data_IF_668740442179
#
_entry.id   IF_668740442179
#
_cell.length_a   1.000
_cell.length_b   1.000
_cell.length_c   1.000
_cell.angle_alpha   90.00
_cell.angle_beta   90.00
_cell.angle_gamma   90.00
#
_symmetry.space_group_name_H-M   'P 1'
#
loop_
_entity.id
_entity.type
_entity.pdbx_description
1 polymer ?
#
# COMPACT_ATOMS: atom_id res chain seq x y z
N UNK A 1 -5.00 -19.53 5.11
CA UNK A 1 -4.46 -19.38 4.01
C UNK A 1 -3.11 -18.62 3.92
N UNK A 2 -2.29 -19.02 3.03
CA UNK A 2 -0.82 -18.17 2.54
C UNK A 2 -1.38 -17.08 2.13
N UNK A 3 -0.43 -16.05 2.52
CA UNK A 3 -0.82 -14.49 1.95
C UNK A 3 -0.41 -14.49 0.48
N UNK A 4 0.61 -15.63 -0.23
CA UNK A 4 0.93 -15.08 -1.90
C UNK A 4 -0.23 -16.07 -2.65
N UNK A 5 -1.05 -16.74 -2.00
CA UNK A 5 -2.48 -18.07 -2.79
C UNK A 5 -3.60 -16.54 -3.03
N UNK A 6 -3.78 -16.02 -1.53
CA UNK A 6 -4.54 -14.96 -0.94
C UNK A 6 -4.24 -13.92 -2.19
N UNK A 7 -3.42 -12.87 -2.10
CA UNK A 7 -2.84 -12.35 -2.94
C UNK A 7 -3.18 -12.58 -4.70
N UNK A 8 -2.94 -13.99 -5.11
CA UNK A 8 -3.09 -14.13 -6.55
C UNK A 8 -4.63 -14.66 -6.61
N UNK A 9 -5.60 -14.90 -5.81
CA UNK A 9 -7.20 -15.26 -5.83
C UNK A 9 -7.52 -13.77 -5.78
N UNK A 10 -7.22 -12.79 -5.02
CA UNK A 10 -8.04 -11.41 -4.93
C UNK A 10 -7.51 -10.51 -6.26
N UNK A 11 -6.33 -11.03 -6.91
CA UNK A 11 -6.05 -10.10 -7.72
C UNK A 11 -6.66 -10.96 -9.19
N UNK A 12 -6.88 -12.26 -8.96
CA UNK A 12 -7.42 -13.10 -10.40
C UNK A 12 -9.02 -12.30 -10.55
N UNK A 13 -9.66 -12.19 -9.32
CA UNK A 13 -11.34 -11.55 -8.71
C UNK A 13 -11.31 -10.23 -9.23
N UNK A 14 -10.53 -9.76 -9.16
CA UNK A 14 -10.29 -7.72 -9.38
C UNK A 14 -10.25 -7.62 -10.30
N UNK A 15 -9.25 -8.63 -11.38
CA UNK A 15 -8.93 -8.73 -12.66
C UNK A 15 -10.48 -8.94 -13.74
N UNK A 16 -10.94 -10.18 -13.21
CA UNK A 16 -12.41 -10.23 -13.80
C UNK A 16 -13.38 -9.06 -13.94
N UNK A 17 -13.60 -8.63 -12.57
CA UNK A 17 -14.54 -8.04 -12.33
C UNK A 17 -14.06 -6.58 -13.20
N UNK A 18 -12.64 -5.97 -13.43
CA UNK A 18 -12.35 -4.93 -14.31
C UNK A 18 -12.81 -4.94 -15.76
N UNK A 19 -12.55 -6.67 -16.39
CA UNK A 19 -12.83 -6.52 -17.21
C UNK A 19 -13.98 -6.99 -18.00
N UNK A 20 -15.00 -7.39 -16.78
CA UNK A 20 -16.53 -7.09 -16.71
C UNK A 20 -16.45 -5.56 -17.12
N UNK A 21 -16.42 -4.98 -16.55
CA UNK A 21 -16.63 -3.39 -16.40
C UNK A 21 -16.12 -2.37 -17.89
N UNK A 22 -14.70 -2.89 -18.14
CA UNK A 22 -14.09 -2.67 -19.71
C UNK A 22 -14.88 -3.17 -20.95
N UNK A 23 -15.64 -4.15 -20.76
CA UNK A 23 -16.56 -5.01 -21.37
C UNK A 23 -17.98 -4.04 -21.50
N UNK A 24 -18.27 -3.74 -20.71
CA UNK A 24 -19.16 -3.30 -20.37
C UNK A 24 -19.47 -1.76 -20.78
N UNK A 25 -18.26 -0.84 -20.61
CA UNK A 25 -17.65 0.87 -20.88
C UNK A 25 -17.43 0.19 -22.58
N UNK A 26 -17.45 -1.01 -23.24
CA UNK A 26 -17.01 -1.34 -24.41
C UNK A 26 -18.29 -1.28 -25.50
N UNK A 27 -19.04 -1.95 -24.80
CA UNK A 27 -20.35 -2.11 -25.44
C UNK A 27 -21.32 -0.77 -25.32
N UNK A 28 -21.06 -0.42 -24.38
CA UNK A 28 -22.06 1.32 -24.77
C UNK A 28 -21.21 2.39 -25.26
N UNK A 29 -19.61 2.38 -25.47
CA UNK A 29 -19.26 3.02 -26.66
C UNK A 29 -19.48 2.90 -28.09
N UNK A 30 -19.70 1.45 -28.42
CA UNK A 30 -20.31 0.86 -29.62
C UNK A 30 -21.03 1.27 -29.67
N UNK A 31 -22.26 0.98 -29.23
CA UNK A 31 -23.80 1.59 -29.40
C UNK A 31 -23.94 3.17 -29.73
N UNK A 32 -22.75 3.74 -28.89
CA UNK A 32 -22.98 5.11 -29.08
C UNK A 32 -22.56 5.60 -30.30
N UNK A 33 -21.64 4.85 -30.65
CA UNK A 33 -21.33 5.34 -32.48
C UNK A 33 -22.29 5.10 -33.48
N UNK A 34 -23.21 4.00 -33.40
CA UNK A 34 -24.34 4.22 -34.18
C UNK A 34 -25.46 4.88 -34.01
N UNK A 35 -26.27 5.37 -35.04
CA UNK A 35 -27.59 6.57 -35.18
C UNK A 35 -28.82 5.28 -34.75
N UNK A 36 -29.54 5.96 -33.72
CA UNK A 36 -30.45 5.17 -33.23
C UNK A 36 -30.11 3.47 -32.66
N UNK A 37 -29.01 3.86 -31.76
CA UNK A 37 -28.87 2.38 -31.16
C UNK A 37 -29.97 2.59 -29.80
N UNK A 38 -30.50 1.23 -29.30
CA UNK A 38 -30.79 1.23 -28.10
C UNK A 38 -30.13 1.15 -27.22
N UNK A 39 -29.66 1.81 -26.04
CA UNK A 39 -29.03 2.07 -25.52
C UNK A 39 -29.41 1.87 -23.59
N UNK A 40 -31.22 1.40 -23.84
CA UNK A 40 -31.75 0.90 -22.99
C UNK A 40 -31.26 -0.51 -21.74
N UNK A 41 -30.88 -0.20 -20.99
CA UNK A 41 -30.50 -1.16 -20.18
C UNK A 41 -28.63 -1.47 -20.24
N UNK A 42 -27.90 -0.85 -21.29
CA UNK A 42 -26.55 -0.31 -21.67
C UNK A 42 -26.01 0.22 -20.30
N UNK A 43 -26.80 1.32 -19.84
CA UNK A 43 -26.03 2.44 -18.90
C UNK A 43 -26.13 1.70 -17.23
N UNK A 44 -27.67 1.24 -17.59
CA UNK A 44 -27.04 0.14 -16.09
C UNK A 44 -26.68 -1.03 -16.06
N UNK A 45 -25.79 -1.20 -17.01
CA UNK A 45 -24.78 -2.60 -17.16
C UNK A 45 -23.90 -1.89 -16.66
N UNK A 46 -23.00 -0.86 -17.26
CA UNK A 46 -21.98 -0.39 -16.93
C UNK A 46 -22.11 0.40 -15.58
N UNK A 47 -23.22 1.14 -15.10
CA UNK A 47 -23.47 1.32 -13.41
C UNK A 47 -23.33 0.14 -11.94
N UNK A 48 -23.54 -0.87 -12.89
CA UNK A 48 -23.65 -2.21 -11.77
C UNK A 48 -21.98 -2.95 -11.98
N UNK A 49 -21.77 -2.52 -13.06
CA UNK A 49 -20.06 -3.11 -13.62
C UNK A 49 -18.93 -2.31 -12.64
N UNK A 50 -19.36 -1.14 -12.65
CA UNK A 50 -18.31 -0.17 -12.58
C UNK A 50 -18.36 -0.16 -10.38
N UNK A 51 -20.28 -0.34 -10.35
CA UNK A 51 -20.20 -0.49 -9.02
C UNK A 51 -19.32 -1.53 -8.42
N UNK A 52 -19.54 -3.12 -8.91
CA UNK A 52 -18.54 -4.04 -8.74
C UNK A 52 -17.05 -3.83 -8.41
N UNK A 53 -16.53 -3.14 -9.57
CA UNK A 53 -14.97 -3.01 -9.48
C UNK A 53 -14.48 -2.34 -8.90
N UNK A 54 -15.36 -1.00 -8.35
CA UNK A 54 -14.60 -0.18 -7.29
C UNK A 54 -14.08 -0.40 -6.18
N UNK A 55 -14.69 -1.15 -5.15
CA UNK A 55 -13.90 -2.06 -4.08
C UNK A 55 -12.55 -3.10 -4.16
N UNK A 56 -12.51 -3.37 -5.67
CA UNK A 56 -10.99 -4.40 -6.12
C UNK A 56 -10.00 -3.04 -6.38
N UNK A 57 -10.43 -1.79 -6.80
CA UNK A 57 -9.85 -0.81 -7.40
C UNK A 57 -9.30 -0.23 -5.70
N UNK A 58 -9.61 -0.09 -5.10
CA UNK A 58 -9.30 0.51 -3.53
C UNK A 58 -8.37 -0.54 -2.97
N UNK A 59 -9.22 -2.01 -3.09
CA UNK A 59 -8.57 -2.71 -2.33
C UNK A 59 -6.78 -2.71 -2.79
N UNK A 60 -6.80 -3.48 -4.37
CA UNK A 60 -5.38 -3.31 -4.38
C UNK A 60 -4.46 -2.18 -4.18
N UNK A 61 -4.81 -1.09 -4.67
CA UNK A 61 -4.05 0.02 -3.67
C UNK A 61 -4.05 -0.10 -2.25
N UNK A 62 -4.86 -0.27 -1.30
CA UNK A 62 -4.40 -0.92 0.26
C UNK A 62 -3.44 -1.64 0.57
N UNK A 63 -3.37 -2.80 -0.67
CA UNK A 63 -2.54 -4.17 -0.32
C UNK A 63 -1.21 -3.04 -0.96
N UNK A 64 -0.95 -2.95 -2.18
CA UNK A 64 0.38 -1.89 -2.11
C UNK A 64 0.91 -1.26 -1.33
N UNK A 65 0.33 -1.00 -0.02
CA UNK A 65 0.67 0.24 0.63
C UNK A 65 0.45 -0.40 2.27
N UNK A 66 0.00 -1.30 2.08
CA UNK A 66 -0.12 -1.96 3.53
C UNK A 66 0.15 -3.39 3.71
N UNK A 67 0.13 -4.34 2.55
CA UNK A 67 0.59 -5.59 2.43
C UNK A 67 -1.45 -6.07 2.58
N UNK A 68 -1.20 -7.28 2.10
CA UNK A 68 -2.55 -8.09 1.64
C UNK A 68 -3.42 -8.08 2.66
N UNK A 69 -2.80 -8.47 4.04
CA UNK A 69 -4.05 -8.83 5.25
C UNK A 69 -4.49 -7.23 5.78
N UNK A 70 -3.96 -6.78 6.12
CA UNK A 70 -4.42 -5.46 6.73
C UNK A 70 -5.33 -4.48 5.48
N UNK A 71 -4.75 -4.78 4.06
CA UNK A 71 -5.26 -4.07 3.25
C UNK A 71 -6.55 -4.55 2.66
N UNK A 72 -6.85 -5.76 2.83
CA UNK A 72 -8.24 -6.89 3.05
C UNK A 72 -9.28 -5.95 3.96
N UNK A 73 -8.35 -6.04 5.52
CA UNK A 73 -9.32 -5.55 6.44
C UNK A 73 -10.15 -3.97 6.46
N UNK A 74 -8.91 -3.76 6.56
CA UNK A 74 -9.42 -2.11 6.59
C UNK A 74 -10.29 -1.93 5.19
N UNK A 75 -10.48 -2.39 4.15
CA UNK A 75 -11.08 -2.41 3.17
C UNK A 75 -12.56 -3.07 3.14
N UNK A 76 -12.39 -4.07 3.63
CA UNK A 76 -13.90 -4.44 4.70
C UNK A 76 -14.52 -3.57 5.53
N UNK A 77 -13.55 -3.00 6.64
CA UNK A 77 -14.06 -2.30 6.88
C UNK A 77 -14.79 -0.82 6.53
N UNK A 78 -14.49 -0.23 5.79
CA UNK A 78 -14.67 0.77 4.89
C UNK A 78 -16.20 0.58 4.09
N UNK A 79 -15.98 -0.23 3.55
CA UNK A 79 -16.90 -0.65 2.69
C UNK A 79 -18.23 -1.27 3.58
N UNK A 80 -18.26 -1.47 4.80
CA UNK A 80 -19.16 -1.93 5.97
C UNK A 80 -19.80 -0.22 6.53
N UNK A 81 -18.41 0.20 6.53
CA UNK A 81 -18.84 1.61 7.11
C UNK A 81 -19.70 2.71 5.98
N UNK A 82 -19.56 2.64 4.89
CA UNK A 82 -20.14 3.20 3.33
C UNK A 82 -21.03 2.64 3.48
N UNK A 83 -21.69 1.66 3.89
CA UNK A 83 -22.75 0.89 3.79
C UNK A 83 -23.80 1.05 4.73
N UNK A 84 -23.45 1.40 5.85
CA UNK A 84 -23.52 2.07 7.20
C UNK A 84 -24.32 3.70 6.58
N UNK A 85 -23.46 4.37 5.91
CA UNK A 85 -23.87 5.68 5.70
C UNK A 85 -24.38 5.98 5.00
N UNK A 86 -25.15 5.47 3.98
CA UNK A 86 -25.72 5.58 2.51
C UNK A 86 -27.58 6.14 3.15
N UNK A 87 -27.81 5.86 4.75
CA UNK A 87 -29.21 5.82 4.75
C UNK A 87 -29.48 7.09 4.70
N UNK A 88 -29.50 7.97 4.66
CA UNK A 88 -30.47 9.45 5.00
C UNK A 88 -30.56 10.19 3.23
N UNK A 89 -29.69 10.25 2.26
CA UNK A 89 -30.00 11.11 1.24
C UNK A 89 -30.02 11.01 -0.29
N UNK A 90 -31.58 10.55 -0.77
CA UNK A 90 -31.52 10.20 -2.50
C UNK A 90 -31.50 11.70 -3.07
N UNK A 91 -30.37 11.55 -4.28
CA UNK A 91 -30.30 13.12 -4.95
C UNK A 91 -31.85 12.74 -5.50
N UNK A 92 -32.07 14.30 -6.26
CA UNK A 92 -33.44 14.14 -7.27
C UNK A 92 -32.79 13.37 -8.64
N UNK A 93 -31.54 13.35 -9.14
CA UNK A 93 -31.00 12.57 -9.94
C UNK A 93 -31.05 11.23 -10.29
N UNK A 94 -32.20 10.86 -11.05
CA UNK A 94 -32.52 9.10 -11.20
C UNK A 94 -30.46 8.61 -11.25
N UNK A 95 -30.00 8.95 -12.35
CA UNK A 95 -28.52 8.37 -12.96
C UNK A 95 -27.92 8.19 -11.36
N UNK A 96 -28.01 9.38 -10.74
CA UNK A 96 -27.17 9.28 -9.23
C UNK A 96 -27.68 8.63 -8.22
N UNK A 97 -28.93 8.02 -8.42
CA UNK A 97 -29.33 7.16 -7.50
C UNK A 97 -29.24 5.92 -7.96
N UNK A 98 -29.14 5.52 -9.44
CA UNK A 98 -29.02 4.16 -9.48
C UNK A 98 -27.50 3.79 -9.67
N UNK A 99 -26.68 4.93 -9.94
CA UNK A 99 -25.31 4.78 -9.57
C UNK A 99 -25.02 4.18 -8.15
N UNK A 100 -25.44 5.52 -7.04
CA UNK A 100 -25.69 4.72 -6.12
C UNK A 100 -26.37 3.26 -5.41
N UNK A 101 -27.11 2.91 -5.84
CA UNK A 101 -27.57 1.50 -5.50
C UNK A 101 -26.67 0.55 -6.56
N UNK A 102 -25.97 0.84 -7.48
CA UNK A 102 -25.23 -0.35 -7.95
C UNK A 102 -24.27 -0.09 -7.00
N UNK A 103 -23.06 1.14 -6.62
CA UNK A 103 -21.99 0.85 -5.60
C UNK A 103 -22.35 0.24 -4.52
N UNK A 104 -23.79 0.36 -3.61
CA UNK A 104 -24.16 -0.52 -2.63
C UNK A 104 -24.35 -1.97 -3.22
N UNK A 105 -24.61 -2.31 -4.11
CA UNK A 105 -24.92 -4.34 -4.49
C UNK A 105 -23.43 -3.96 -4.41
N UNK A 106 -22.54 -3.37 -5.51
CA UNK A 106 -20.84 -3.64 -5.09
C UNK A 106 -20.29 -4.01 -4.19
N UNK A 107 -20.35 -3.17 -3.16
CA UNK A 107 -19.74 -3.23 -1.73
C UNK A 107 -20.67 -4.39 -1.07
N UNK A 108 -21.31 -4.63 -1.28
CA UNK A 108 -22.62 -6.16 -0.62
C UNK A 108 -21.64 -7.41 -1.69
N UNK A 109 -21.77 -7.30 -2.38
CA UNK A 109 -20.87 -8.28 -3.47
C UNK A 109 -19.54 -8.61 -3.20
N UNK A 110 -18.89 -7.75 -2.76
CA UNK A 110 -17.53 -7.28 -2.43
C UNK A 110 -17.24 -8.08 -0.72
N UNK A 111 -18.06 -8.10 0.09
CA UNK A 111 -17.72 -8.21 1.34
C UNK A 111 -18.03 -9.49 1.42
N UNK A 112 -19.51 -10.39 0.61
CA UNK A 112 -19.52 -11.68 0.64
C UNK A 112 -18.63 -12.26 -0.49
N UNK A 113 -18.15 -11.93 -1.25
CA UNK A 113 -16.99 -12.41 -2.03
C UNK A 113 -15.84 -12.85 -1.32
N UNK A 114 -15.37 -11.50 -0.83
CA UNK A 114 -14.31 -11.69 0.71
C UNK A 114 -14.33 -12.07 1.68
N UNK A 115 -15.60 -12.50 2.33
CA UNK A 115 -15.90 -13.32 3.99
C UNK A 115 -15.39 -14.16 4.23
N UNK A 116 -15.16 -15.06 2.94
CA UNK A 116 -14.60 -16.72 3.40
C UNK A 116 -12.73 -16.68 2.89
N UNK A 117 -12.19 -15.79 2.57
CA UNK A 117 -10.67 -15.19 2.75
C UNK A 117 -10.10 -14.71 4.04
N UNK A 118 -10.04 -15.89 4.53
CA UNK A 118 -9.45 -15.80 5.88
C UNK A 118 -7.66 -16.12 5.59
N UNK A 119 -6.37 -15.27 6.02
CA UNK A 119 -5.31 -14.79 5.75
C UNK A 119 -4.35 -15.64 6.59
N UNK A 120 -4.10 -16.84 7.05
CA UNK A 120 -3.40 -17.07 8.17
C UNK A 120 -2.59 -16.43 8.26
N UNK A 121 -2.09 -16.08 9.90
CA UNK A 121 -1.01 -15.53 10.24
C UNK A 121 0.47 -17.22 10.43
N UNK A 122 1.41 -16.97 9.35
CA UNK A 122 2.22 -17.87 9.11
C UNK A 122 3.36 -16.67 8.93
N UNK A 123 4.79 -16.58 10.09
CA UNK A 123 5.25 -15.58 10.19
C UNK A 123 5.10 -13.84 9.84
N UNK A 124 4.66 -13.86 11.41
CA UNK A 124 5.19 -12.22 11.55
C UNK A 124 6.81 -11.90 10.97
N UNK A 125 6.94 -11.33 10.61
CA UNK A 125 8.57 -11.03 11.02
C UNK A 125 8.41 -10.37 12.10
N UNK A 126 9.17 -11.16 13.30
CA UNK A 126 8.71 -11.40 14.85
C UNK A 126 8.79 -9.87 15.29
N UNK A 127 7.60 -9.62 15.85
CA UNK A 127 7.29 -7.99 16.21
C UNK A 127 7.68 -8.89 17.49
N UNK A 128 8.56 -8.56 18.48
CA UNK A 128 8.95 -9.31 19.62
C UNK A 128 7.67 -8.45 20.31
N UNK A 129 7.08 -9.51 20.69
CA UNK A 129 5.65 -9.48 21.49
C UNK A 129 6.49 -7.96 22.42
N UNK A 130 5.57 -7.32 23.21
CA UNK A 130 5.71 -5.71 23.82
C UNK A 130 5.58 -6.49 25.07
N UNK A 131 6.24 -7.47 26.44
CA UNK A 131 5.86 -7.98 27.42
C UNK A 131 5.86 -6.46 28.13
N UNK A 132 4.66 -6.37 28.75
CA UNK A 132 4.38 -6.30 30.26
C UNK A 132 5.80 -6.19 31.22
N UNK A 133 6.55 -5.37 31.61
CA UNK A 133 7.64 -5.28 32.49
C UNK A 133 7.69 -5.21 33.76
N UNK A 134 7.33 -6.20 34.67
CA UNK A 134 7.65 -6.42 35.97
C UNK A 134 9.00 -6.49 35.66
N UNK A 135 9.81 -6.56 36.57
CA UNK A 135 11.02 -6.07 36.09
C UNK A 135 12.29 -7.64 35.97
N UNK A 136 12.61 -7.77 34.79
CA UNK A 136 14.13 -8.79 34.95
C UNK A 136 15.38 -7.94 33.88
N UNK A 137 16.04 -7.79 34.48
CA UNK A 137 17.28 -7.01 33.65
C UNK A 137 17.88 -7.83 32.50
N UNK A 138 18.38 -7.38 31.26
CA UNK A 138 18.87 -8.10 30.11
C UNK A 138 19.29 -6.98 29.10
N UNK A 139 20.93 -7.59 29.11
CA UNK A 139 22.33 -7.00 28.21
C UNK A 139 21.80 -6.79 27.01
N UNK A 140 20.54 -7.18 26.43
CA UNK A 140 20.66 -7.38 24.67
C UNK A 140 20.53 -5.62 23.77
N UNK A 141 20.18 -4.42 24.54
CA UNK A 141 19.81 -3.63 23.68
C UNK A 141 20.85 -2.72 22.99
N UNK A 142 22.24 -2.92 23.51
CA UNK A 142 23.35 -2.01 23.72
C UNK A 142 23.94 -2.27 22.14
N UNK A 143 23.95 -3.27 21.71
CA UNK A 143 24.70 -3.36 20.82
C UNK A 143 23.87 -3.08 19.08
N UNK A 144 22.28 -3.35 18.87
CA UNK A 144 21.57 -2.55 17.88
C UNK A 144 21.94 -0.97 18.10
N UNK A 145 21.84 -0.53 18.97
CA UNK A 145 21.89 1.01 19.24
C UNK A 145 23.02 1.62 19.08
N UNK A 146 24.21 0.92 19.25
CA UNK A 146 25.53 1.17 18.77
C UNK A 146 26.01 1.05 17.07
N UNK A 147 25.42 0.31 16.79
CA UNK A 147 25.21 -0.38 14.99
C UNK A 147 24.29 1.11 14.48
N UNK A 148 23.60 1.22 14.78
CA UNK A 148 22.60 2.76 14.48
C UNK A 148 23.55 3.84 15.14
N UNK A 149 23.91 4.22 15.72
CA UNK A 149 25.03 5.34 15.80
C UNK A 149 26.32 5.00 14.96
N UNK A 150 26.64 4.04 15.11
CA UNK A 150 28.06 4.17 14.00
C UNK A 150 27.54 4.11 12.40
N UNK A 151 26.92 4.33 12.38
CA UNK A 151 26.13 4.21 10.71
C UNK A 151 25.89 5.78 10.47
N UNK A 152 25.33 6.36 11.59
CA UNK A 152 25.11 7.69 11.21
C UNK A 152 26.21 8.75 11.65
N UNK A 153 27.32 7.74 12.77
CA UNK A 153 28.41 8.78 12.64
C UNK A 153 29.38 8.03 11.31
N UNK A 154 29.10 7.33 10.43
CA UNK A 154 29.71 6.92 9.03
C UNK A 154 29.07 7.90 7.81
N UNK A 155 27.92 8.48 7.94
CA UNK A 155 26.99 9.47 7.05
C UNK A 155 27.58 10.47 7.16
N UNK A 156 27.94 11.20 8.63
CA UNK A 156 28.39 12.16 8.64
C UNK A 156 30.11 12.32 8.42
N UNK A 157 30.85 11.70 8.34
CA UNK A 157 32.21 11.78 8.69
C UNK A 157 32.42 10.95 7.00
N UNK A 158 31.88 10.43 6.36
CA UNK A 158 32.98 9.81 5.80
C UNK A 158 32.55 10.01 3.65
N UNK A 159 31.42 10.56 3.58
CA UNK A 159 30.89 11.00 2.14
C UNK A 159 30.06 9.73 1.67
N UNK A 160 29.34 8.96 2.26
CA UNK A 160 28.66 7.71 2.08
C UNK A 160 27.85 8.03 0.80
N UNK A 161 27.73 7.18 -0.40
CA UNK A 161 27.35 6.97 -1.56
C UNK A 161 26.38 5.89 -1.80
N UNK A 162 25.51 6.27 -1.98
CA UNK A 162 24.05 5.40 -2.50
C UNK A 162 24.04 4.92 -4.15
N UNK A 163 24.32 4.14 -4.80
CA UNK A 163 24.62 3.82 -6.18
C UNK A 163 23.18 2.77 -6.53
N UNK A 164 22.57 3.06 -8.13
CA UNK A 164 21.51 2.54 -8.40
C UNK A 164 21.26 1.38 -8.32
N UNK A 165 22.34 0.32 -7.61
CA UNK A 165 22.07 -1.31 -8.10
C UNK A 165 22.24 -1.64 -6.07
N UNK A 166 22.02 -0.47 -5.65
CA UNK A 166 22.11 -0.39 -3.59
C UNK A 166 23.21 -1.14 -3.39
N UNK A 167 24.26 -0.74 -4.30
CA UNK A 167 25.88 -0.33 -3.85
C UNK A 167 25.77 0.48 -2.60
N UNK A 168 26.52 0.33 -1.91
CA UNK A 168 27.07 1.55 -1.12
C UNK A 168 28.32 1.36 -1.01
N UNK A 169 29.39 2.57 -1.18
CA UNK A 169 30.68 3.14 -1.41
C UNK A 169 30.71 4.33 -0.84
N UNK A 170 31.77 4.10 -0.06
CA UNK A 170 32.55 5.41 1.16
C UNK A 170 33.73 6.19 0.74
N UNK A 171 34.08 7.39 0.57
CA UNK A 171 34.65 7.87 0.08
C UNK A 171 36.13 7.65 1.37
N UNK A 172 36.13 7.73 2.64
CA UNK A 172 37.33 7.04 3.59
C UNK A 172 36.31 6.43 4.61
N UNK A 173 36.95 5.26 5.54
CA UNK A 173 36.61 4.35 6.03
C UNK A 173 35.32 3.26 5.80
N UNK A 174 35.04 2.59 6.77
CA UNK A 174 34.08 1.77 7.51
C UNK A 174 33.01 1.52 6.16
N UNK A 175 32.75 0.37 5.54
CA UNK A 175 31.63 0.73 4.72
C UNK A 175 30.15 0.38 5.52
N UNK A 176 29.41 0.75 5.75
CA UNK A 176 28.40 0.81 6.44
C UNK A 176 27.47 -0.51 5.85
N UNK A 177 26.44 -0.83 6.48
CA UNK A 177 25.97 -1.94 5.75
C UNK A 177 24.79 -1.51 4.75
N UNK A 178 24.45 -1.65 3.95
CA UNK A 178 23.33 -1.44 3.22
C UNK A 178 22.01 -1.19 3.44
N UNK A 179 21.28 -2.08 4.09
CA UNK A 179 20.15 -2.20 5.19
C UNK A 179 19.96 -1.38 6.61
N UNK A 180 21.31 -1.29 7.12
CA UNK A 180 21.29 0.41 7.93
C UNK A 180 21.47 1.83 7.80
N UNK A 181 21.63 2.02 6.28
CA UNK A 181 21.98 3.28 5.47
C UNK A 181 20.20 3.09 4.98
N UNK A 182 19.75 2.39 4.48
CA UNK A 182 18.48 2.43 3.66
C UNK A 182 17.58 2.62 4.93
N UNK A 183 17.83 2.12 6.21
CA UNK A 183 16.96 1.81 7.27
C UNK A 183 16.99 3.74 7.94
N UNK A 184 17.88 3.99 8.12
CA UNK A 184 18.14 5.94 8.40
C UNK A 184 17.60 6.30 7.49
N UNK A 185 17.46 6.23 6.38
CA UNK A 185 16.57 7.05 4.95
C UNK A 185 15.07 6.77 5.04
N UNK A 186 14.66 5.81 5.88
CA UNK A 186 13.64 5.73 5.64
C UNK A 186 12.77 5.94 7.17
N UNK A 187 13.51 6.21 7.81
CA UNK A 187 13.34 6.72 9.21
C UNK A 187 13.67 8.38 9.04
N UNK A 188 13.96 9.11 7.98
CA UNK A 188 14.15 10.45 8.20
C UNK A 188 15.29 11.20 8.77
N UNK A 189 16.15 10.09 9.21
CA UNK A 189 17.58 10.72 9.53
C UNK A 189 18.60 10.79 8.49
N UNK A 190 18.44 10.27 7.36
CA UNK A 190 19.41 11.14 6.28
C UNK A 190 18.65 10.89 5.01
N UNK A 191 19.40 11.44 4.46
CA UNK A 191 18.45 11.79 2.58
C UNK A 191 19.55 11.81 1.71
N UNK A 192 19.19 11.24 0.61
CA UNK A 192 19.81 11.41 -0.77
C UNK A 192 20.07 12.83 -1.11
N UNK A 193 21.03 12.83 -1.91
CA UNK A 193 21.11 14.14 -2.33
C UNK A 193 21.08 13.88 -4.28
N UNK A 194 20.14 14.32 -4.45
CA UNK A 194 19.94 14.31 -6.13
C UNK A 194 20.41 14.68 -6.75
N UNK A 195 21.78 15.80 -6.47
CA UNK A 195 22.33 16.50 -7.26
C UNK A 195 23.37 15.72 -8.42
N UNK A 196 23.45 14.64 -7.71
CA UNK A 196 23.92 13.47 -8.92
C UNK A 196 23.29 12.31 -9.53
N UNK A 197 23.67 12.12 -10.93
CA UNK A 197 23.00 11.03 -11.73
C UNK A 197 23.38 10.07 -10.73
N UNK A 198 22.64 8.81 -10.54
CA UNK A 198 22.48 7.74 -9.63
C UNK A 198 23.43 6.35 -9.97
N UNK A 199 24.12 6.64 -11.41
CA UNK A 199 24.90 6.11 -11.69
C UNK A 199 26.22 6.32 -11.56
N UNK A 200 26.47 7.40 -10.85
CA UNK A 200 28.04 8.49 -10.12
C UNK A 200 27.67 8.08 -8.72
N UNK A 201 26.74 7.36 -8.73
CA UNK A 201 26.49 7.38 -6.48
C UNK A 201 26.01 8.58 -6.13
N UNK A 202 24.81 8.98 -5.44
CA UNK A 202 24.38 9.61 -5.02
C UNK A 202 24.80 9.84 -3.21
N UNK A 203 25.25 11.19 -3.00
CA UNK A 203 25.94 11.30 -1.81
C UNK A 203 24.48 11.16 -0.74
N UNK A 204 24.78 10.58 0.25
CA UNK A 204 23.81 10.36 1.58
C UNK A 204 24.41 11.49 2.91
N UNK A 205 23.35 12.56 2.64
CA UNK A 205 23.31 13.17 4.14
C UNK A 205 22.73 13.48 5.14
N UNK A 206 23.43 13.65 6.39
CA UNK A 206 22.42 13.69 7.51
C UNK A 206 21.04 14.90 7.28
N UNK A 207 19.79 14.54 7.89
CA UNK A 207 19.15 15.51 7.98
C UNK A 207 19.26 16.20 10.05
N UNK A 208 18.39 16.89 9.95
CA UNK A 208 18.48 17.51 11.31
C UNK A 208 18.32 16.40 12.23
N UNK A 209 17.65 16.43 12.22
CA UNK A 209 16.83 14.73 12.82
C UNK A 209 18.09 13.76 13.77
N UNK A 210 18.57 13.40 11.79
CA UNK A 210 20.44 12.81 12.45
C UNK A 210 21.26 12.89 13.26
N UNK A 211 21.35 14.31 12.95
CA UNK A 211 22.33 15.18 13.51
C UNK A 211 21.67 15.02 15.14
N UNK A 212 20.63 15.21 15.45
CA UNK A 212 20.57 15.19 16.99
C UNK A 212 20.28 14.04 17.73
N UNK A 213 20.11 12.93 16.87
CA UNK A 213 20.27 11.90 17.29
C UNK A 213 21.89 11.62 17.75
N UNK A 214 22.73 11.74 17.38
CA UNK A 214 24.51 11.81 17.57
C UNK A 214 24.65 12.85 18.28
N UNK A 215 23.82 13.70 18.72
CA UNK A 215 24.00 14.88 19.81
C UNK A 215 23.82 14.44 21.41
N UNK A 216 22.42 13.44 21.27
CA UNK A 216 21.86 12.94 22.78
C UNK A 216 22.88 12.50 23.31
#
# INVERSE_FOLDING_TARGET
>A
MDAKLALKRLTNRANSTFEEAGGARQRLSNALTFQGAQLEGLIDSVLVAEGKAKPWVQLLKRIDRLGVREGLVKQRQECLELLLQYGLSMSTSMVTNAARLAEQDGLRRFLDATDTIEIDEDEAPVEAAVPELEPAVIDGLGATIRQQVQVLEAIRGNGVKLHEAGKVTVEDGSVPRRALVEFAISKGWARVDGTRPASEGQLVGLTPVGAAILSA
#
